data_IF_693594797659
#
_entry.id   IF_693594797659
#
_cell.length_a   1.000
_cell.length_b   1.000
_cell.length_c   1.000
_cell.angle_alpha   90.00
_cell.angle_beta   90.00
_cell.angle_gamma   90.00
#
_symmetry.space_group_name_H-M   'P 1'
#
loop_
_entity.id
_entity.type
_entity.pdbx_description
1 polymer ?
#
# COMPACT_ATOMS: atom_id res chain seq x y z
N UNK A 1 5.57 -5.85 7.44
CA UNK A 1 5.20 -5.19 6.17
C UNK A 1 4.24 -5.33 6.36
N UNK A 2 3.54 -6.92 6.12
CA UNK A 2 2.07 -7.13 5.76
C UNK A 2 1.22 -6.18 6.53
N UNK A 3 1.20 -6.24 8.30
CA UNK A 3 0.53 -5.63 8.88
C UNK A 3 0.74 -4.19 9.11
N UNK A 4 1.42 -3.70 8.30
CA UNK A 4 1.22 -2.02 8.15
C UNK A 4 0.48 -1.53 6.77
N UNK A 5 0.67 -2.75 5.95
CA UNK A 5 -0.27 -2.53 4.54
C UNK A 5 -1.45 -2.80 4.99
N UNK A 6 -2.20 -3.54 5.54
CA UNK A 6 -3.46 -3.98 6.29
C UNK A 6 -4.19 -2.71 6.99
N UNK A 7 -3.21 -2.36 8.47
CA UNK A 7 -3.70 -1.12 8.62
C UNK A 7 -3.72 0.25 8.15
N UNK A 8 -3.03 0.63 6.70
CA UNK A 8 -3.39 1.62 6.05
C UNK A 8 -4.13 1.40 4.94
N UNK A 9 -4.48 -0.45 4.72
CA UNK A 9 -5.68 -0.12 4.34
C UNK A 9 -7.10 -0.06 4.61
N UNK A 10 -7.32 -0.70 6.05
CA UNK A 10 -8.67 0.11 7.19
C UNK A 10 -8.51 1.41 7.13
N UNK A 11 -7.24 2.14 7.22
CA UNK A 11 -7.87 3.58 7.64
C UNK A 11 -7.95 4.23 6.01
N UNK A 12 -7.34 3.85 4.87
CA UNK A 12 -8.09 4.74 3.27
C UNK A 12 -9.58 3.90 3.25
N UNK A 13 -10.21 2.79 3.72
CA UNK A 13 -11.58 2.52 4.18
C UNK A 13 -11.93 3.37 4.85
N UNK A 14 -12.06 3.33 5.91
CA UNK A 14 -13.06 4.39 7.32
C UNK A 14 -12.45 6.01 6.07
N UNK A 15 -11.28 6.42 5.67
CA UNK A 15 -11.08 8.03 5.04
C UNK A 15 -12.23 8.14 3.91
N UNK A 16 -12.39 7.00 3.05
CA UNK A 16 -13.14 6.88 1.82
C UNK A 16 -14.50 6.88 1.94
N UNK A 17 -15.44 6.39 3.17
CA UNK A 17 -16.27 6.29 4.14
C UNK A 17 -16.93 7.33 4.87
N UNK A 18 -15.89 8.30 5.31
CA UNK A 18 -16.18 9.30 5.47
C UNK A 18 -15.78 10.24 4.90
N UNK A 19 -14.97 10.57 4.03
CA UNK A 19 -14.59 11.91 2.94
C UNK A 19 -15.05 11.52 1.59
N UNK A 20 -15.32 10.80 1.35
CA UNK A 20 -15.14 9.81 -0.28
C UNK A 20 -14.15 9.47 -1.07
N UNK A 21 -13.99 8.81 -2.11
CA UNK A 21 -12.72 8.12 -2.79
C UNK A 21 -12.05 9.89 -3.16
N UNK A 22 -12.98 10.84 -3.69
CA UNK A 22 -12.69 12.32 -4.13
C UNK A 22 -11.83 13.05 -3.55
N UNK A 23 -12.10 13.00 -1.91
CA UNK A 23 -11.34 13.30 -1.47
C UNK A 23 -9.72 13.57 -1.52
N UNK A 24 -9.11 14.65 -1.43
CA UNK A 24 -7.91 14.63 -1.39
C UNK A 24 -6.84 14.00 -0.04
N UNK A 25 -7.82 13.89 0.79
CA UNK A 25 -7.12 12.93 2.36
C UNK A 25 -7.57 11.52 1.82
N UNK A 26 -7.99 10.77 0.77
CA UNK A 26 -8.47 9.79 0.38
C UNK A 26 -7.29 9.09 -0.82
N UNK A 27 -6.86 10.34 -1.34
CA UNK A 27 -6.05 10.06 -2.60
C UNK A 27 -4.50 10.00 -1.90
N UNK A 28 -4.31 10.66 -0.60
CA UNK A 28 -3.30 10.65 0.12
C UNK A 28 -2.87 9.73 0.76
N UNK A 29 -3.95 8.80 1.08
CA UNK A 29 -3.54 7.58 1.83
C UNK A 29 -4.10 6.42 0.79
N UNK A 30 -4.83 6.46 -0.21
CA UNK A 30 -4.55 5.80 -1.33
C UNK A 30 -2.97 5.28 -1.94
N UNK A 31 -2.28 6.23 -1.93
CA UNK A 31 -1.17 6.42 -2.69
C UNK A 31 0.09 6.19 -1.76
N UNK A 32 0.07 6.69 -0.05
CA UNK A 32 0.72 5.77 0.75
C UNK A 32 0.98 4.19 0.65
N UNK A 33 -0.81 3.65 0.23
CA UNK A 33 -0.69 2.22 0.50
C UNK A 33 -0.51 2.09 -0.79
N UNK A 34 -0.42 2.38 -2.06
CA UNK A 34 0.77 1.86 -2.90
C UNK A 34 1.84 1.97 -2.97
N UNK A 35 2.33 2.84 -2.63
CA UNK A 35 3.72 2.60 -2.31
C UNK A 35 4.10 1.66 -1.40
N UNK A 36 3.94 1.28 0.05
CA UNK A 36 3.96 0.36 0.63
C UNK A 36 3.67 -1.02 0.27
N UNK A 37 2.62 -1.02 -0.78
CA UNK A 37 2.54 -2.68 -1.92
C UNK A 37 3.48 -2.79 -2.52
N UNK A 38 3.93 -1.30 -3.56
CA UNK A 38 5.48 -1.76 -4.34
C UNK A 38 6.40 -1.94 -3.51
N UNK A 39 6.31 -1.15 -2.47
CA UNK A 39 8.32 -2.01 -1.47
C UNK A 39 7.62 -3.16 -1.43
N UNK A 40 6.62 -3.61 -0.48
CA UNK A 40 6.69 -5.00 -0.46
C UNK A 40 6.57 -6.26 -1.48
N UNK A 41 6.08 -5.57 -2.87
CA UNK A 41 6.40 -6.39 -3.97
C UNK A 41 7.82 -6.19 -4.30
N UNK A 42 8.38 -5.41 -4.05
CA UNK A 42 9.74 -5.02 -4.51
C UNK A 42 10.32 -6.04 -3.74
N UNK A 43 10.24 -6.60 -2.61
CA UNK A 43 11.10 -6.91 -1.78
C UNK A 43 10.91 -8.18 -1.65
N UNK A 44 9.77 -8.71 -2.05
CA UNK A 44 8.96 -10.11 -2.95
C UNK A 44 9.73 -10.84 -3.39
N UNK A 45 9.65 -10.06 -5.05
CA UNK A 45 10.35 -9.91 -6.22
C UNK A 45 11.97 -10.36 -6.22
N UNK A 46 12.55 -9.32 -5.32
CA UNK A 46 14.00 -9.48 -4.87
C UNK A 46 14.43 -10.74 -4.16
N UNK A 47 13.29 -11.54 -3.87
CA UNK A 47 13.64 -13.26 -3.54
C UNK A 47 13.23 -13.95 -4.29
N UNK A 48 12.76 -13.34 -5.54
CA UNK A 48 12.58 -14.53 -6.85
C UNK A 48 13.59 -14.03 -7.65
N UNK A 49 14.45 -13.50 -7.33
CA UNK A 49 15.97 -13.20 -8.29
C UNK A 49 16.67 -13.44 -7.64
N UNK A 50 17.31 -14.39 -6.88
CA UNK A 50 19.30 -14.87 -7.11
C UNK A 50 19.10 -16.39 -7.43
N UNK A 51 19.63 -17.32 -7.68
CA UNK A 51 20.77 -16.84 -8.74
C UNK A 51 20.88 -17.47 -10.24
N UNK A 52 21.07 -17.13 -11.09
CA UNK A 52 22.21 -17.57 -12.15
C UNK A 52 22.93 -17.06 -13.20
N UNK A 53 24.29 -17.98 -13.41
CA UNK A 53 25.44 -17.00 -13.18
C UNK A 53 25.65 -16.86 -14.93
#
# INVERSE_FOLDING_TARGET
>A
MLTLIEKKRTELIEVVAKNGLNSAVAIQVSRELDSLLNMYNKQKHKQKSAPRP
#
